data_IF_759884697353
#
_entry.id   IF_759884697353
#
_cell.length_a   1.000
_cell.length_b   1.000
_cell.length_c   1.000
_cell.angle_alpha   90.00
_cell.angle_beta   90.00
_cell.angle_gamma   90.00
#
_symmetry.space_group_name_H-M   'P 1'
#
loop_
_entity.id
_entity.type
_entity.pdbx_description
1 polymer ?
#
# COMPACT_ATOMS: atom_id res chain seq x y z
N UNK A 1 18.42 5.36 4.34
CA UNK A 1 18.64 3.66 4.29
C UNK A 1 19.46 2.52 5.17
N UNK A 2 17.90 1.90 4.90
CA UNK A 2 17.94 0.61 6.10
C UNK A 2 18.87 -0.46 6.17
N UNK A 3 19.63 -0.90 4.66
CA UNK A 3 20.86 -1.87 4.99
C UNK A 3 21.82 -1.52 4.32
N UNK A 4 22.98 -0.37 5.00
CA UNK A 4 23.85 0.51 4.28
C UNK A 4 25.00 -0.88 4.53
N UNK A 5 25.33 -1.68 5.54
CA UNK A 5 26.28 -2.55 5.17
C UNK A 5 26.01 -3.58 3.91
N UNK A 6 24.78 -3.76 3.62
CA UNK A 6 24.55 -4.74 2.20
C UNK A 6 24.64 -4.59 1.41
N UNK A 7 24.46 -2.62 0.96
CA UNK A 7 25.07 -1.83 -0.18
C UNK A 7 26.35 -2.43 -0.13
N UNK A 8 27.32 -1.84 0.77
CA UNK A 8 28.47 -1.54 0.53
C UNK A 8 29.02 -3.34 0.11
N UNK A 9 28.44 -3.92 0.63
CA UNK A 9 29.02 -5.21 0.79
C UNK A 9 28.63 -6.02 -1.22
N UNK A 10 27.74 -5.03 -1.82
CA UNK A 10 27.18 -5.39 -2.91
C UNK A 10 25.95 -6.78 -2.72
N UNK A 11 25.12 -6.46 -1.45
CA UNK A 11 24.43 -7.86 -1.35
C UNK A 11 23.22 -6.76 -1.67
N UNK A 12 22.42 -7.68 -3.10
CA UNK A 12 20.83 -7.46 -3.04
C UNK A 12 19.86 -7.29 -2.06
N UNK A 13 19.87 -8.28 -1.04
CA UNK A 13 18.77 -8.52 -0.24
C UNK A 13 18.65 -8.71 0.83
N UNK A 14 19.59 -9.21 1.94
CA UNK A 14 20.58 -9.29 3.06
C UNK A 14 21.42 -8.25 3.72
N UNK A 15 21.08 -8.25 5.15
CA UNK A 15 22.05 -7.87 5.33
C UNK A 15 23.06 -8.44 5.62
N UNK A 16 24.48 -7.99 6.68
CA UNK A 16 25.82 -8.30 6.20
C UNK A 16 25.64 -9.64 7.31
N UNK A 17 24.93 -9.99 8.41
CA UNK A 17 24.57 -11.13 8.76
C UNK A 17 23.82 -12.14 8.22
N UNK A 18 23.63 -11.76 6.82
CA UNK A 18 22.61 -12.78 5.98
C UNK A 18 21.29 -13.23 5.95
N UNK A 19 20.44 -11.99 6.65
CA UNK A 19 18.93 -11.99 6.97
C UNK A 19 18.27 -10.61 6.06
N UNK A 20 17.08 -10.86 5.67
CA UNK A 20 16.24 -10.88 4.92
C UNK A 20 15.46 -9.45 6.02
N UNK A 21 16.09 -8.31 6.12
CA UNK A 21 15.49 -7.68 6.76
C UNK A 21 13.96 -7.24 7.00
N UNK A 22 13.23 -7.39 5.83
CA UNK A 22 11.99 -7.19 6.14
C UNK A 22 11.26 -8.31 6.24
N UNK A 23 12.07 -9.52 7.07
CA UNK A 23 11.53 -10.22 7.31
C UNK A 23 11.39 -10.45 9.42
N UNK A 24 11.65 -9.64 9.12
CA UNK A 24 11.69 -9.26 11.05
C UNK A 24 11.66 -8.34 11.74
N UNK A 25 10.44 -7.71 10.79
CA UNK A 25 9.54 -6.35 11.62
C UNK A 25 8.90 -6.51 12.48
N UNK A 26 8.60 -8.03 13.04
CA UNK A 26 7.29 -8.09 13.99
C UNK A 26 7.89 -8.48 15.16
N UNK A 27 9.47 -9.12 15.38
CA UNK A 27 10.00 -8.86 16.34
C UNK A 27 11.32 -9.11 16.02
N UNK A 28 12.09 -7.58 15.52
CA UNK A 28 13.59 -7.58 15.65
C UNK A 28 14.52 -7.77 16.56
N UNK A 29 15.72 -8.04 16.67
CA UNK A 29 16.56 -8.30 17.69
C UNK A 29 17.52 -7.24 18.27
N UNK A 30 17.49 -6.20 18.93
CA UNK A 30 18.22 -4.71 18.98
C UNK A 30 20.14 -5.23 18.53
N UNK A 31 20.57 -6.82 18.91
CA UNK A 31 21.95 -7.24 18.43
C UNK A 31 22.34 -7.15 16.82
N UNK A 32 21.14 -8.13 16.64
CA UNK A 32 21.19 -9.25 15.07
C UNK A 32 20.59 -8.01 13.85
N UNK A 33 19.44 -7.24 14.48
CA UNK A 33 18.26 -6.32 13.32
C UNK A 33 18.37 -5.29 14.04
N UNK A 34 19.76 -4.33 14.37
CA UNK A 34 19.95 -3.11 15.13
C UNK A 34 19.11 -1.48 13.30
N UNK A 35 19.10 -2.24 12.75
CA UNK A 35 18.58 -0.85 12.20
C UNK A 35 16.76 -1.36 11.80
N UNK A 36 16.42 -2.19 12.01
CA UNK A 36 14.83 -2.54 11.68
C UNK A 36 14.32 -2.30 13.46
N UNK A 37 15.06 -2.48 14.47
CA UNK A 37 14.74 -2.69 15.72
C UNK A 37 14.57 -0.98 16.03
N UNK A 38 15.32 -0.18 15.72
CA UNK A 38 15.36 1.42 16.16
C UNK A 38 14.25 1.90 15.09
N UNK A 39 14.57 1.60 13.63
CA UNK A 39 13.63 2.15 12.88
C UNK A 39 11.94 2.23 13.62
N UNK A 40 11.77 0.68 14.32
CA UNK A 40 10.29 0.35 15.01
C UNK A 40 10.08 1.31 16.06
N UNK A 41 11.19 1.49 17.05
CA UNK A 41 11.17 2.42 18.12
C UNK A 41 10.77 3.85 17.80
N UNK A 42 11.81 4.04 16.71
CA UNK A 42 10.83 5.16 16.11
C UNK A 42 10.08 5.74 15.93
N UNK A 43 8.59 4.69 14.85
CA UNK A 43 7.29 4.47 14.57
C UNK A 43 7.13 4.55 16.58
N UNK A 44 6.95 3.55 17.02
CA UNK A 44 6.57 3.25 18.70
C UNK A 44 6.75 4.57 19.46
N UNK A 45 7.82 5.55 19.02
CA UNK A 45 7.78 6.78 19.92
C UNK A 45 6.88 7.85 19.37
N UNK A 46 6.55 8.13 18.23
CA UNK A 46 5.34 8.59 17.87
C UNK A 46 3.97 8.23 18.27
N UNK A 47 3.70 6.98 17.85
CA UNK A 47 2.83 6.37 18.28
C UNK A 47 2.07 6.65 19.99
N UNK A 48 3.08 6.31 20.50
CA UNK A 48 3.28 6.04 22.01
C UNK A 48 3.53 7.75 23.41
N UNK A 49 4.33 7.84 22.49
CA UNK A 49 5.25 9.33 23.68
C UNK A 49 4.44 10.60 22.68
N UNK A 50 4.62 10.65 21.30
CA UNK A 50 4.30 12.22 20.75
C UNK A 50 2.45 11.75 20.46
N UNK A 51 1.88 10.94 20.51
CA UNK A 51 0.29 10.16 20.24
C UNK A 51 0.19 11.05 18.89
N UNK A 52 1.16 10.91 17.71
CA UNK A 52 1.03 11.26 16.14
C UNK A 52 1.64 10.17 15.41
N UNK A 53 0.29 9.31 16.17
CA UNK A 53 1.18 8.18 14.61
C UNK A 53 1.30 8.76 13.16
N UNK A 54 2.11 8.14 12.37
CA UNK A 54 1.93 8.59 10.75
C UNK A 54 0.79 7.96 9.85
N UNK A 55 0.64 9.53 9.16
CA UNK A 55 -0.29 9.40 8.72
C UNK A 55 -0.18 8.42 7.62
N UNK A 56 1.07 8.17 7.12
CA UNK A 56 1.18 7.04 5.74
C UNK A 56 2.60 6.35 5.90
N UNK A 57 2.81 5.44 6.25
CA UNK A 57 4.10 4.38 5.94
C UNK A 57 4.60 3.80 4.56
N UNK A 58 5.98 4.14 3.98
CA UNK A 58 6.19 3.34 2.68
C UNK A 58 7.31 2.75 3.15
N UNK A 59 7.26 1.78 2.95
CA UNK A 59 8.30 0.85 2.49
C UNK A 59 9.11 0.55 1.24
N UNK A 60 9.91 1.17 0.49
CA UNK A 60 10.29 1.48 -0.50
C UNK A 60 11.32 0.79 -1.43
N UNK A 61 10.97 -0.57 -1.98
CA UNK A 61 11.55 -1.88 -2.81
C UNK A 61 11.79 -1.61 -3.93
N UNK A 62 13.00 -2.46 -4.70
CA UNK A 62 13.23 -2.49 -6.27
C UNK A 62 12.35 -3.80 -6.91
N UNK A 63 12.31 -4.54 -7.62
CA UNK A 63 11.39 -4.97 -8.29
C UNK A 63 11.78 -6.00 -9.72
N UNK A 64 12.54 -7.06 -9.44
CA UNK A 64 13.48 -6.98 -10.71
C UNK A 64 12.75 -8.26 -11.73
N UNK A 65 11.13 -7.98 -12.13
CA UNK A 65 10.38 -8.90 -12.44
C UNK A 65 9.65 -8.21 -13.66
N UNK A 66 8.89 -7.11 -12.59
CA UNK A 66 7.77 -6.42 -13.24
C UNK A 66 8.30 -4.93 -13.58
N UNK A 67 7.19 -4.23 -14.60
CA UNK A 67 7.80 -2.95 -15.03
C UNK A 67 6.71 -2.21 -14.04
N UNK A 68 7.19 -1.05 -14.69
CA UNK A 68 6.58 -0.08 -13.64
C UNK A 68 6.66 0.32 -12.54
N UNK A 69 6.25 1.38 -11.64
CA UNK A 69 5.94 0.87 -9.82
C UNK A 69 4.48 1.02 -9.46
N UNK A 70 4.33 0.06 -8.59
CA UNK A 70 3.35 -0.20 -7.65
C UNK A 70 3.41 -0.46 -6.46
N UNK A 71 1.91 -0.62 -5.77
CA UNK A 71 2.22 -0.88 -4.34
C UNK A 71 1.58 -2.36 -3.71
N UNK A 72 1.91 -2.43 -2.07
CA UNK A 72 1.22 -3.68 -1.85
C UNK A 72 1.18 -3.20 -0.77
N UNK A 73 -0.32 -3.06 0.08
CA UNK A 73 -1.45 -2.42 0.97
C UNK A 73 -1.60 -4.08 1.88
N UNK A 74 -2.49 -3.33 2.89
CA UNK A 74 -2.92 -4.19 3.80
C UNK A 74 -4.49 -3.65 3.67
N UNK A 75 -4.68 -5.13 3.09
CA UNK A 75 -6.78 -5.27 2.75
C UNK A 75 -7.32 -6.52 4.25
N UNK A 76 -7.72 -6.34 5.50
CA UNK A 76 -7.93 -7.17 5.86
C UNK A 76 -8.73 -8.02 5.79
N UNK A 77 -9.41 -7.95 4.78
CA UNK A 77 -10.86 -8.69 3.95
C UNK A 77 -9.89 -10.66 3.20
N UNK A 78 -8.70 -10.02 2.87
CA UNK A 78 -7.69 -10.83 1.95
C UNK A 78 -6.78 -11.05 3.02
N UNK A 79 -7.05 -11.19 4.27
CA UNK A 79 -5.71 -11.62 5.68
C UNK A 79 -6.21 -12.94 5.56
N UNK A 80 -4.67 -13.76 5.45
CA UNK A 80 -5.04 -15.38 5.99
C UNK A 80 -5.24 -15.52 7.27
N UNK A 81 -5.10 -14.27 8.34
CA UNK A 81 -5.56 -14.56 10.03
C UNK A 81 -6.60 -14.14 10.20
N UNK A 82 -7.76 -14.65 10.73
CA UNK A 82 -9.68 -14.45 10.96
C UNK A 82 -9.72 -13.10 11.97
N UNK A 83 -8.49 -12.74 12.65
CA UNK A 83 -8.61 -11.53 13.48
C UNK A 83 -8.84 -10.74 12.67
N UNK A 84 -7.41 -10.21 11.90
CA UNK A 84 -7.72 -9.56 10.78
C UNK A 84 -9.37 -9.22 10.15
N UNK A 85 -9.72 -10.24 9.53
CA UNK A 85 -11.16 -9.92 8.89
C UNK A 85 -12.00 -9.35 9.76
N UNK A 86 -11.85 -9.38 11.18
CA UNK A 86 -13.01 -8.89 11.94
C UNK A 86 -12.70 -7.39 12.30
N UNK A 87 -11.65 -7.01 11.87
CA UNK A 87 -11.03 -5.77 12.01
C UNK A 87 -12.17 -4.24 11.57
N UNK A 88 -12.88 -3.39 11.68
CA UNK A 88 -13.29 -2.52 11.25
C UNK A 88 -12.43 -1.61 9.66
N UNK A 89 -12.35 -1.62 8.81
CA UNK A 89 -11.91 -0.84 7.90
C UNK A 89 -13.29 0.24 7.04
N UNK A 90 -12.33 1.09 6.10
CA UNK A 90 -13.11 2.35 5.22
C UNK A 90 -12.11 1.90 4.05
N UNK A 91 -11.52 1.01 3.52
CA UNK A 91 -10.46 1.36 2.45
C UNK A 91 -9.29 2.26 2.34
N UNK A 92 -9.37 2.13 3.21
CA UNK A 92 -7.85 3.74 3.54
C UNK A 92 -6.53 2.87 3.12
N UNK A 93 -6.51 2.13 2.94
CA UNK A 93 -5.18 1.34 2.29
C UNK A 93 -5.21 1.22 0.74
N UNK A 94 -6.29 1.97 -0.29
CA UNK A 94 -6.39 2.27 -1.75
C UNK A 94 -6.02 3.33 -1.62
N UNK A 95 -6.54 4.49 -0.99
CA UNK A 95 -6.27 5.56 -1.73
C UNK A 95 -5.07 6.17 -1.75
N UNK A 96 -3.48 5.78 -1.38
CA UNK A 96 -2.73 6.45 -1.94
C UNK A 96 -2.24 5.79 -2.99
N UNK A 97 -2.67 4.56 -3.37
CA UNK A 97 -2.54 4.06 -4.60
C UNK A 97 -3.56 4.60 -6.00
N UNK A 98 -4.91 5.17 -5.55
CA UNK A 98 -5.77 5.68 -6.02
C UNK A 98 -5.39 6.84 -6.90
N UNK A 99 -4.88 7.67 -5.89
CA UNK A 99 -4.01 8.65 -5.97
C UNK A 99 -3.00 8.89 -7.48
N UNK A 100 -2.16 7.85 -7.04
CA UNK A 100 -1.02 7.88 -7.61
C UNK A 100 -0.81 7.46 -9.31
N UNK A 101 -2.32 6.11 -9.26
CA UNK A 101 -2.87 6.02 -10.42
C UNK A 101 -2.99 7.35 -11.28
N UNK A 102 -3.52 8.39 -10.77
CA UNK A 102 -4.16 9.63 -11.39
C UNK A 102 -2.86 10.45 -11.47
N UNK A 103 -2.15 10.23 -11.10
CA UNK A 103 -1.14 11.46 -11.00
C UNK A 103 0.65 11.23 -11.48
N UNK A 104 0.83 9.79 -11.32
CA UNK A 104 1.87 9.46 -11.90
C UNK A 104 1.89 8.50 -12.98
N UNK A 105 2.19 8.92 -13.96
CA UNK A 105 2.69 8.35 -15.48
C UNK A 105 3.27 7.03 -15.07
N UNK A 106 4.08 6.59 -14.44
CA UNK A 106 5.37 5.28 -13.57
C UNK A 106 4.34 4.59 -13.24
N UNK A 107 3.45 5.34 -12.32
CA UNK A 107 2.51 4.07 -10.89
C UNK A 107 1.19 3.53 -12.19
N UNK A 108 1.42 1.76 -11.69
CA UNK A 108 0.40 0.84 -12.04
C UNK A 108 -0.51 0.26 -11.00
N UNK A 109 -1.85 0.91 -10.80
CA UNK A 109 -2.25 0.63 -9.86
C UNK A 109 -3.25 -1.42 -10.11
N UNK A 110 -2.96 -1.24 -11.50
CA UNK A 110 -3.73 -3.18 -11.57
C UNK A 110 -2.26 -3.53 -10.97
N UNK A 111 -0.88 -3.61 -10.68
CA UNK A 111 0.07 -4.41 -10.13
C UNK A 111 0.05 -4.55 -8.72
N UNK A 112 -0.86 -3.73 -8.14
CA UNK A 112 -0.91 -3.34 -6.45
C UNK A 112 -1.40 -4.86 -6.26
N UNK A 113 -1.05 -5.01 -5.07
CA UNK A 113 -1.76 -6.16 -4.27
C UNK A 113 -2.14 -6.42 -2.62
N UNK A 114 -3.41 -5.97 -2.31
CA UNK A 114 -3.69 -5.68 -0.54
C UNK A 114 -3.30 -7.36 0.14
N UNK A 115 -3.82 -8.39 -0.54
CA UNK A 115 -3.72 -9.92 0.15
C UNK A 115 -2.29 -9.83 1.10
N UNK A 116 -2.71 -9.96 2.70
CA UNK A 116 -2.15 -10.61 3.74
C UNK A 116 -1.87 -12.15 3.65
N UNK A 117 -0.45 -12.54 3.53
CA UNK A 117 -0.27 -13.93 2.81
C UNK A 117 0.51 -14.19 4.21
N UNK A 118 0.81 -15.55 4.83
CA UNK A 118 1.72 -16.21 6.20
C UNK A 118 3.23 -15.60 5.72
N UNK A 119 3.29 -15.74 4.70
CA UNK A 119 4.86 -15.84 4.52
C UNK A 119 4.78 -13.90 4.06
N UNK A 120 4.18 -12.86 4.37
CA UNK A 120 4.51 -11.77 4.63
C UNK A 120 4.15 -10.87 5.86
N UNK A 121 4.19 -11.68 7.15
CA UNK A 121 3.17 -11.04 8.47
C UNK A 121 4.68 -10.40 8.81
N UNK A 122 5.78 -11.17 8.59
CA UNK A 122 6.86 -10.04 9.19
C UNK A 122 7.43 -9.22 8.66
N UNK A 123 6.79 -8.89 7.64
CA UNK A 123 6.88 -7.60 6.87
C UNK A 123 6.49 -6.07 6.80
N UNK A 124 6.96 -5.45 6.99
CA UNK A 124 7.08 -3.86 7.45
C UNK A 124 5.88 -3.34 7.63
N UNK A 125 5.24 -3.64 6.29
CA UNK A 125 3.87 -2.82 5.95
C UNK A 125 2.86 -3.38 7.04
N UNK A 126 2.81 -4.54 7.46
CA UNK A 126 1.97 -5.75 7.79
C UNK A 126 2.12 -5.43 9.38
N UNK A 127 3.54 -5.63 9.86
CA UNK A 127 3.32 -5.34 11.14
C UNK A 127 3.13 -3.72 11.44
N UNK A 128 3.90 -2.35 10.70
CA UNK A 128 3.30 -1.09 11.02
C UNK A 128 1.67 -1.06 10.74
N UNK A 129 0.91 -1.77 10.04
CA UNK A 129 -0.34 -1.90 9.99
C UNK A 129 -0.76 -2.34 11.67
N UNK A 130 -0.75 -4.01 12.11
CA UNK A 130 -1.13 -4.58 12.83
C UNK A 130 -0.72 -3.81 14.45
N UNK A 131 0.23 -3.16 14.35
CA UNK A 131 1.13 -3.26 15.89
C UNK A 131 1.38 -1.36 16.14
N UNK A 132 0.89 -0.67 15.05
CA UNK A 132 0.97 0.89 15.39
C UNK A 132 -0.43 1.17 14.56
N UNK A 133 -1.14 0.58 14.18
CA UNK A 133 -2.84 0.96 14.35
C UNK A 133 -2.78 1.77 12.40
N UNK A 134 -1.26 2.22 11.84
CA UNK A 134 -1.29 3.05 10.28
C UNK A 134 -2.28 1.90 9.65
N UNK A 135 -3.09 2.23 9.46
CA UNK A 135 -4.10 1.97 7.96
C UNK A 135 -3.17 2.17 6.38
N UNK A 136 -2.74 3.08 6.58
CA UNK A 136 -1.85 3.58 5.17
C UNK A 136 -0.29 2.68 5.05
N UNK A 137 -0.21 1.91 5.27
CA UNK A 137 1.52 1.37 5.65
C UNK A 137 1.11 0.39 3.79
N UNK A 138 2.40 0.82 3.24
CA UNK A 138 2.52 0.01 2.22
C UNK A 138 3.91 -0.59 1.71
N UNK A 139 4.37 -1.07 1.36
CA UNK A 139 5.31 -1.56 0.07
C UNK A 139 5.19 -1.04 -0.92
N UNK A 140 6.44 -0.33 -1.79
CA UNK A 140 6.08 0.38 -2.68
C UNK A 140 7.21 -0.49 -3.74
N UNK A 141 6.98 -0.82 -4.46
CA UNK A 141 7.70 -1.35 -5.39
C UNK A 141 8.19 -0.76 -6.73
N UNK A 142 9.16 -0.51 -7.25
CA UNK A 142 9.97 0.30 -8.32
C UNK A 142 10.95 -0.81 -9.47
N UNK A 143 10.30 -1.30 -10.58
CA UNK A 143 10.95 -2.13 -11.70
C UNK A 143 12.66 -1.66 -11.71
N UNK A 144 13.30 -2.70 -11.70
CA UNK A 144 14.53 -2.73 -12.71
C UNK A 144 14.62 -2.85 -14.26
N UNK A 145 13.25 -3.09 -14.64
CA UNK A 145 13.45 -3.27 -16.02
C UNK A 145 12.87 -2.28 -17.02
N UNK A 146 11.98 -1.16 -16.12
CA UNK A 146 11.88 -0.43 -17.63
C UNK A 146 10.35 -0.27 -17.19
N UNK A 147 9.99 1.06 -17.49
CA UNK A 147 8.74 1.52 -17.49
C UNK A 147 7.89 1.21 -18.89
N UNK A 148 6.47 0.56 -18.16
CA UNK A 148 5.77 0.13 -19.72
C UNK A 148 4.82 0.79 -20.22
N UNK A 149 4.05 2.28 -18.76
CA UNK A 149 3.20 3.07 -19.13
C UNK A 149 4.12 4.72 -18.95
N UNK A 150 3.44 5.21 -19.82
CA UNK A 150 3.64 6.93 -20.28
C UNK A 150 4.37 7.23 -20.94
N UNK A 151 5.39 8.37 -20.77
CA UNK A 151 6.28 8.88 -21.93
C UNK A 151 7.58 8.21 -21.61
N UNK A 152 7.69 7.45 -20.63
CA UNK A 152 8.68 6.60 -20.43
C UNK A 152 8.93 5.12 -20.68
N UNK A 153 7.84 4.71 -21.29
CA UNK A 153 7.69 3.33 -21.89
C UNK A 153 9.00 2.81 -23.06
N UNK A 154 9.37 1.89 -22.91
CA UNK A 154 10.46 1.36 -23.30
C UNK A 154 11.78 2.16 -23.11
N UNK A 155 12.25 3.50 -22.04
CA UNK A 155 13.29 4.01 -22.48
C UNK A 155 14.10 3.77 -21.12
N UNK A 156 15.50 3.55 -21.06
CA UNK A 156 16.22 2.93 -20.36
C UNK A 156 16.01 3.91 -19.12
N UNK A 157 15.64 3.24 -17.62
CA UNK A 157 15.29 3.76 -16.29
C UNK A 157 16.55 4.69 -15.82
N UNK A 158 16.61 5.79 -15.31
CA UNK A 158 18.00 6.42 -14.88
C UNK A 158 17.57 6.55 -13.48
N UNK A 159 18.21 7.45 -12.36
CA UNK A 159 18.00 8.12 -11.15
C UNK A 159 17.53 9.52 -11.34
N UNK A 160 17.49 9.91 -12.42
CA UNK A 160 16.35 10.65 -12.83
C UNK A 160 14.62 10.68 -12.88
N UNK A 161 14.46 9.65 -13.36
CA UNK A 161 12.88 9.34 -13.25
C UNK A 161 12.71 8.86 -12.18
N UNK A 162 13.79 7.49 -11.18
CA UNK A 162 13.10 7.27 -10.00
C UNK A 162 12.91 8.89 -8.92
N UNK A 163 13.70 9.99 -9.24
CA UNK A 163 14.03 10.90 -8.39
C UNK A 163 12.14 11.76 -8.68
N UNK A 164 11.55 11.37 -10.10
CA UNK A 164 10.57 11.94 -10.19
C UNK A 164 9.33 11.14 -9.64
N UNK A 165 9.39 10.10 -9.85
CA UNK A 165 8.54 8.85 -8.86
C UNK A 165 8.06 9.38 -7.24
N UNK A 166 9.45 9.30 -6.78
CA UNK A 166 9.54 10.45 -5.53
C UNK A 166 9.11 11.49 -5.18
N UNK A 167 8.71 12.50 -6.48
CA UNK A 167 8.08 13.42 -6.19
C UNK A 167 6.89 13.37 -6.45
N UNK A 168 6.31 12.58 -7.13
CA UNK A 168 5.07 12.19 -6.95
C UNK A 168 4.04 11.47 -6.23
N UNK A 169 5.45 10.67 -5.22
CA UNK A 169 4.82 9.54 -4.06
C UNK A 169 4.49 10.56 -3.09
N UNK A 170 5.44 11.90 -2.98
CA UNK A 170 5.16 13.25 -2.35
C UNK A 170 3.70 13.74 -1.99
N UNK A 171 3.65 13.98 -3.46
CA UNK A 171 2.63 14.38 -3.97
C UNK A 171 1.45 14.09 -3.50
N UNK A 172 1.48 12.70 -4.14
CA UNK A 172 0.02 11.53 -4.16
C UNK A 172 0.14 11.35 -2.41
N UNK A 173 0.97 11.34 -0.82
CA UNK A 173 0.90 11.39 0.33
C UNK A 173 0.56 13.18 0.40
N UNK A 174 0.75 13.91 0.34
CA UNK A 174 0.04 15.17 0.24
C UNK A 174 -1.34 15.74 -0.09
N UNK A 175 -2.06 14.77 -1.14
CA UNK A 175 -3.33 15.18 -1.82
C UNK A 175 -4.03 14.05 -0.76
N UNK A 176 -3.22 12.35 -0.60
CA UNK A 176 -4.41 11.72 0.75
C UNK A 176 -4.29 12.45 2.18
N UNK A 177 -3.18 13.07 2.88
CA UNK A 177 -3.61 13.86 4.04
C UNK A 177 -4.10 14.98 3.62
N UNK A 178 -4.55 15.98 2.55
CA UNK A 178 -5.68 17.03 2.26
C UNK A 178 -6.98 15.77 2.30
N UNK A 179 -7.08 14.65 2.10
CA UNK A 179 -8.63 14.19 2.24
C UNK A 179 -8.99 13.51 3.42
N UNK A 180 -7.90 13.54 3.95
CA UNK A 180 -8.08 13.04 5.49
C UNK A 180 -8.45 14.34 6.53
N UNK A 181 -7.91 15.21 6.30
CA UNK A 181 -8.40 16.57 6.70
C UNK A 181 -9.66 17.55 6.95
N UNK A 182 -10.18 17.05 5.11
CA UNK A 182 -11.88 17.68 5.31
C UNK A 182 -12.75 17.20 6.04
N UNK A 183 -13.85 18.18 6.52
CA UNK A 183 -14.73 17.50 7.47
C UNK A 183 -15.90 16.75 6.92
N UNK A 184 -15.74 15.43 7.28
CA UNK A 184 -16.92 14.44 6.27
C UNK A 184 -18.26 15.17 6.26
N UNK A 185 -18.46 15.77 5.16
CA UNK A 185 -19.58 15.56 4.91
C UNK A 185 -20.89 14.54 5.26
N UNK A 186 -21.95 15.14 6.48
CA UNK A 186 -23.17 14.17 6.85
C UNK A 186 -23.38 13.03 5.53
N UNK A 187 -24.02 12.14 5.38
CA UNK A 187 -24.40 11.26 4.30
C UNK A 187 -25.70 11.86 4.07
N UNK A 188 -25.45 12.06 2.38
CA UNK A 188 -27.20 12.89 2.31
C UNK A 188 -27.72 11.57 2.08
N UNK A 189 -28.93 11.86 2.91
CA UNK A 189 -30.27 11.09 2.93
C UNK A 189 -30.95 10.68 1.87
N UNK A 190 -31.02 9.18 1.46
CA UNK A 190 -31.32 8.57 0.19
C UNK A 190 -31.96 9.04 -0.83
N UNK A 191 -31.85 8.50 -2.11
CA UNK A 191 -32.48 8.58 -3.44
C UNK A 191 -33.41 7.24 -3.30
N UNK A 192 -34.62 7.48 -3.10
CA UNK A 192 -35.39 6.08 -3.07
C UNK A 192 -35.33 5.83 -4.87
N UNK A 193 -34.75 4.85 -4.69
CA UNK A 193 -34.90 3.80 -6.10
C UNK A 193 -36.37 3.97 -6.75
N UNK A 194 -36.58 4.92 -7.75
CA UNK A 194 -38.08 3.62 -7.98
C UNK A 194 -38.59 2.38 -8.82
N UNK A 195 -39.00 1.67 -8.18
CA UNK A 195 -39.35 0.62 -9.06
C UNK A 195 -40.29 0.59 -10.20
N UNK A 196 -39.60 -0.03 -11.19
CA UNK A 196 -40.12 -0.49 -12.24
C UNK A 196 -41.51 -2.06 -11.85
N UNK A 197 -42.38 -1.87 -11.78
CA UNK A 197 -43.11 -2.78 -11.62
C UNK A 197 -44.04 -2.85 -13.39
N UNK A 198 -43.67 -3.93 -14.31
CA UNK A 198 -44.52 -3.96 -15.79
C UNK A 198 -45.30 -5.26 -15.11
N UNK A 199 -46.65 -4.77 -15.77
CA UNK A 199 -47.27 -5.82 -15.48
C UNK A 199 -47.25 -7.00 -16.68
N UNK A 200 -47.31 -7.81 -16.71
CA UNK A 200 -47.52 -9.09 -17.25
C UNK A 200 -49.02 -9.04 -17.63
N UNK A 201 -49.31 -8.07 -18.67
CA UNK A 201 -50.89 -8.94 -19.53
C UNK A 201 -51.15 -10.10 -20.02
N UNK A 202 -52.12 -11.16 -19.36
CA UNK A 202 -51.71 -11.93 -20.29
C UNK A 202 -53.42 -12.13 -21.05
N UNK A 203 -52.99 -12.46 -22.44
CA UNK A 203 -53.99 -12.77 -23.79
C UNK A 203 -54.49 -14.21 -23.82
N UNK A 204 -55.73 -14.36 -23.63
CA UNK A 204 -56.31 -15.71 -24.02
C UNK A 204 -56.92 -15.39 -25.09
N UNK A 205 -56.21 -16.87 -26.32
CA UNK A 205 -56.62 -17.30 -27.69
C UNK A 205 -57.88 -18.15 -27.45
N UNK A 206 -59.00 -17.53 -27.45
CA UNK A 206 -60.03 -18.82 -27.61
C UNK A 206 -60.42 -18.84 -29.10
N UNK A 207 -60.58 -20.10 -29.90
CA UNK A 207 -60.90 -20.03 -31.20
C UNK A 207 -61.20 -21.73 -31.05
N UNK A 208 -63.09 -21.89 -31.06
CA UNK A 208 -63.63 -22.99 -31.77
C UNK A 208 -62.91 -24.42 -31.17
#
# INVERSE_FOLDING_TARGET
MLNPDGVVNGSHRCSLSGVDLNRVWDKPSRHMHPEIYHTKAVIQYMCDVLKTPPSVFVDLHGHSRKANVFMFGNNPEESWRADDKALPHNYEFMALPEVLEQSSSAFSFDLCQFGITRGKESSARVTVWRQFGVTRAYTMESTFSGFETGAYKGFQIGTKDLKEVGRELLFGILSVFKMSSRPKKPPRSGLKKRGNSMENAGVSLGTS
#
